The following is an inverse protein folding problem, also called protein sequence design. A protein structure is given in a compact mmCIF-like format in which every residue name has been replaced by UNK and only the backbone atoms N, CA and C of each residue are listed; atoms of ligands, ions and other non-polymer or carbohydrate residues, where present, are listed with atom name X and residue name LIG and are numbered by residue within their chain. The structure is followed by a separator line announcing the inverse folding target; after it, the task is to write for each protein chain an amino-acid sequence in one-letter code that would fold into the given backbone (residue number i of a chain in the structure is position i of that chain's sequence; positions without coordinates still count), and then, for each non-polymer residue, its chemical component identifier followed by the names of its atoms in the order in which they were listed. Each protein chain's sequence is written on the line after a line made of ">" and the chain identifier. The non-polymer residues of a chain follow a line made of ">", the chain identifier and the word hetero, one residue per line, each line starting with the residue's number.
data_IF_828706731277
#
_entry.id   IF_828706731277
#
_cell.length_a   1.000
_cell.length_b   1.000
_cell.length_c   1.000
_cell.angle_alpha   90.00
_cell.angle_beta   90.00
_cell.angle_gamma   90.00
#
_symmetry.space_group_name_H-M   'P 1'
#
loop_
_entity.id
_entity.type
_entity.pdbx_description
1 polymer ?
#
# COMPACT_ATOMS: atom_id res chain seq x y z
N UNK A 1 -23.03 24.35 -30.49
CA UNK A 1 -22.12 23.70 -29.26
C UNK A 1 -21.86 22.49 -29.54
N UNK A 2 -20.77 21.49 -29.84
CA UNK A 2 -21.00 20.08 -29.66
C UNK A 2 -21.23 19.57 -28.50
N UNK A 3 -21.71 18.67 -28.24
CA UNK A 3 -22.20 18.09 -26.98
C UNK A 3 -20.99 17.59 -26.08
N UNK A 4 -19.89 17.15 -26.58
CA UNK A 4 -18.51 16.67 -26.14
C UNK A 4 -17.56 17.48 -26.76
N UNK A 5 -16.43 17.68 -26.30
CA UNK A 5 -15.27 18.29 -26.89
C UNK A 5 -14.39 19.00 -25.51
N UNK A 6 -13.16 19.52 -26.19
CA UNK A 6 -12.16 20.84 -25.49
C UNK A 6 -11.74 21.39 -26.24
N UNK A 7 -11.44 22.49 -25.15
CA UNK A 7 -10.28 23.74 -26.12
C UNK A 7 -9.24 24.07 -25.46
N UNK A 8 -8.51 24.93 -26.19
CA UNK A 8 -7.14 25.34 -25.56
C UNK A 8 -7.21 26.66 -25.07
N UNK A 9 -6.90 26.98 -23.74
CA UNK A 9 -6.75 28.10 -23.17
C UNK A 9 -5.79 28.29 -22.53
N UNK A 10 -4.68 29.00 -23.03
CA UNK A 10 -3.40 29.47 -22.58
C UNK A 10 -2.29 28.44 -23.11
N UNK A 11 -1.85 27.81 -21.32
CA UNK A 11 -0.83 26.34 -21.65
C UNK A 11 -2.04 25.35 -21.18
N UNK A 12 -3.91 25.58 -20.25
CA UNK A 12 -4.34 24.41 -20.20
C UNK A 12 -5.30 24.47 -21.36
N UNK A 13 -5.88 23.20 -21.12
CA UNK A 13 -7.30 22.50 -22.07
C UNK A 13 -8.59 22.98 -20.66
N UNK A 14 -9.88 22.78 -21.54
CA UNK A 14 -11.21 23.07 -21.16
C UNK A 14 -11.53 21.58 -21.30
N UNK A 15 -12.21 20.83 -20.83
CA UNK A 15 -13.01 19.48 -21.40
C UNK A 15 -14.51 20.07 -20.99
N UNK A 16 -15.34 19.41 -21.50
CA UNK A 16 -16.92 19.44 -21.29
C UNK A 16 -17.35 18.10 -22.65
N UNK A 17 -18.90 17.81 -21.53
CA UNK A 17 -19.54 16.93 -21.70
C UNK A 17 -19.39 15.20 -22.35
N UNK A 18 -18.16 15.04 -21.50
CA UNK A 18 -17.12 13.69 -21.56
C UNK A 18 -17.19 12.96 -20.02
N UNK A 19 -16.67 11.91 -20.11
CA UNK A 19 -16.06 11.07 -19.06
C UNK A 19 -14.39 12.15 -18.68
N UNK A 20 -14.60 11.94 -17.48
CA UNK A 20 -13.16 12.42 -16.69
C UNK A 20 -12.32 11.21 -17.05
N UNK A 21 -11.89 10.09 -17.28
CA UNK A 21 -11.08 9.37 -18.02
C UNK A 21 -10.64 9.55 -19.21
N UNK A 22 -12.01 9.69 -20.14
CA UNK A 22 -11.20 10.38 -21.28
C UNK A 22 -10.81 11.61 -21.53
N UNK A 23 -11.67 12.51 -20.92
CA UNK A 23 -10.52 14.02 -20.68
C UNK A 23 -9.07 13.67 -19.95
N UNK A 24 -8.95 13.15 -19.10
CA UNK A 24 -7.44 12.89 -18.68
C UNK A 24 -6.70 11.80 -19.69
N UNK A 25 -7.26 10.91 -20.49
CA UNK A 25 -6.35 10.33 -21.61
C UNK A 25 -6.14 11.39 -22.34
N UNK A 26 -7.22 12.30 -23.02
CA UNK A 26 -7.11 13.42 -24.03
C UNK A 26 -6.30 14.64 -23.75
N UNK A 27 -6.15 14.96 -22.45
CA UNK A 27 -4.89 15.72 -22.04
C UNK A 27 -3.92 14.72 -21.66
N UNK A 28 -3.66 13.19 -22.31
CA UNK A 28 -2.01 12.87 -22.07
C UNK A 28 -1.55 12.81 -20.57
N UNK A 29 -2.41 12.88 -19.34
CA UNK A 29 -1.77 12.98 -18.35
C UNK A 29 -1.27 11.43 -18.16
N UNK A 30 -0.49 10.80 -17.80
CA UNK A 30 0.05 9.96 -17.21
C UNK A 30 -0.19 9.74 -15.62
N UNK A 31 -0.47 8.40 -15.01
CA UNK A 31 -0.82 8.17 -14.14
C UNK A 31 0.55 8.32 -12.64
N UNK A 32 0.67 8.22 -11.97
CA UNK A 32 1.98 8.24 -11.23
C UNK A 32 2.07 6.88 -10.71
N UNK A 33 0.96 5.93 -10.85
CA UNK A 33 0.96 4.59 -10.20
C UNK A 33 0.26 3.61 -11.63
N UNK A 34 0.72 3.16 -11.97
CA UNK A 34 -0.22 1.64 -12.72
C UNK A 34 0.28 0.26 -11.92
N UNK A 35 -0.88 -0.24 -11.68
CA UNK A 35 -0.72 -1.82 -11.35
C UNK A 35 -0.84 -2.73 -12.61
N UNK A 36 -0.22 -4.18 -12.33
CA UNK A 36 -0.62 -5.04 -13.20
C UNK A 36 -1.46 -5.94 -12.31
N UNK A 37 -2.67 -5.73 -11.90
CA UNK A 37 -3.64 -6.56 -10.78
C UNK A 37 -4.26 -7.46 -11.73
N UNK A 38 -4.21 -7.60 -13.02
CA UNK A 38 -4.93 -8.38 -14.10
C UNK A 38 -6.94 -8.05 -13.86
N UNK A 39 -7.32 -8.90 -14.39
CA UNK A 39 -8.98 -8.43 -14.35
C UNK A 39 -10.17 -7.92 -13.26
N UNK A 40 -9.08 -8.30 -11.99
CA UNK A 40 -9.87 -7.82 -10.43
C UNK A 40 -9.73 -6.07 -10.18
N UNK A 41 -11.35 -5.94 -10.35
CA UNK A 41 -12.46 -4.29 -10.32
C UNK A 41 -11.76 -4.31 -9.07
N UNK A 42 -11.24 -4.89 -7.51
CA UNK A 42 -11.58 -4.33 -6.37
C UNK A 42 -9.66 -4.14 -6.37
N UNK A 43 -9.38 -3.54 -6.68
CA UNK A 43 -7.79 -2.86 -6.09
C UNK A 43 -7.88 -2.21 -4.96
N UNK A 44 -7.52 -2.17 -3.91
CA UNK A 44 -7.33 -1.89 -2.59
C UNK A 44 -5.94 -1.72 -2.11
N UNK A 45 -5.52 -1.67 -3.25
CA UNK A 45 -3.79 -1.03 -2.48
C UNK A 45 -4.46 0.58 -2.64
N UNK A 46 -3.83 1.17 -1.50
CA UNK A 46 -3.97 2.87 -1.77
C UNK A 46 -2.49 3.32 -2.07
N UNK A 47 -2.23 4.44 -2.25
CA UNK A 47 -1.13 5.06 -2.90
C UNK A 47 -1.11 6.36 -2.09
N UNK A 48 -0.11 7.04 -1.69
CA UNK A 48 0.22 8.64 -1.89
C UNK A 48 1.63 8.84 -2.23
N UNK A 49 1.89 9.80 -2.97
CA UNK A 49 3.04 10.21 -3.60
C UNK A 49 3.62 11.33 -3.06
N UNK A 50 5.31 11.44 -2.27
CA UNK A 50 5.84 12.73 -2.03
C UNK A 50 6.87 12.69 -3.00
N UNK A 51 7.30 13.83 -4.02
CA UNK A 51 8.32 14.12 -4.38
C UNK A 51 8.83 15.25 -4.15
N UNK A 52 10.57 15.06 -3.79
CA UNK A 52 11.45 15.43 -2.69
C UNK A 52 12.40 16.08 -4.04
N UNK A 53 13.60 16.29 -3.28
CA UNK A 53 14.71 17.46 -4.63
C UNK A 53 15.58 16.17 -5.23
N UNK A 54 15.95 14.79 -4.21
CA UNK A 54 16.39 14.07 -4.93
C UNK A 54 16.11 12.35 -4.75
N UNK A 55 14.72 12.53 -4.80
CA UNK A 55 13.40 10.72 -4.83
C UNK A 55 12.36 10.93 -5.39
N UNK A 56 11.64 10.06 -5.03
CA UNK A 56 10.09 9.96 -5.11
C UNK A 56 9.53 9.38 -4.28
N UNK A 57 9.26 9.46 -3.71
CA UNK A 57 8.60 8.28 -2.09
C UNK A 57 6.94 8.58 -2.08
N UNK A 58 6.83 6.65 -2.38
CA UNK A 58 5.61 6.46 -2.74
C UNK A 58 5.05 5.62 -1.27
N UNK A 59 4.24 5.70 -0.59
CA UNK A 59 3.64 4.97 0.52
C UNK A 59 2.62 4.08 -0.21
N UNK A 60 2.76 3.38 -0.22
CA UNK A 60 2.15 1.75 -0.43
C UNK A 60 1.06 1.48 1.33
N UNK A 61 -0.74 1.11 0.88
CA UNK A 61 -0.93 0.44 2.00
C UNK A 61 -2.24 -0.93 1.12
N UNK A 62 -2.22 -2.24 1.33
CA UNK A 62 -2.87 -3.42 1.11
C UNK A 62 -3.80 -3.02 2.01
N UNK A 63 -5.08 -2.77 1.55
CA UNK A 63 -6.19 -2.79 2.77
C UNK A 63 -6.93 -4.10 2.40
N UNK A 64 -6.45 -5.38 1.61
CA UNK A 64 -7.19 -6.69 1.62
C UNK A 64 -6.48 -7.85 2.75
N UNK A 65 -7.43 -8.29 3.19
CA UNK A 65 -7.27 -9.29 4.07
C UNK A 65 -6.49 -11.08 3.28
N UNK A 66 -6.02 -10.28 2.14
CA UNK A 66 -5.32 -11.44 1.02
C UNK A 66 -4.01 -10.88 1.14
N UNK A 67 -2.42 -11.49 -0.04
CA UNK A 67 -1.90 -11.36 -0.05
C UNK A 67 -1.63 -11.14 -1.48
N UNK A 68 -1.56 -9.58 -1.73
CA UNK A 68 -1.42 -9.27 -3.40
C UNK A 68 -0.28 -9.18 -3.78
N UNK A 69 0.39 -9.98 -5.01
CA UNK A 69 1.79 -9.67 -5.43
C UNK A 69 1.16 -9.26 -7.24
N UNK A 70 1.93 -7.71 -7.62
CA UNK A 70 1.66 -7.22 -8.65
C UNK A 70 3.17 -6.55 -8.90
N UNK A 71 3.23 -6.25 -10.26
CA UNK A 71 3.79 -5.68 -10.83
C UNK A 71 3.59 -3.87 -10.92
N UNK A 72 4.09 -3.05 -9.76
CA UNK A 72 3.93 -1.33 -9.75
C UNK A 72 5.06 -1.20 -10.70
N UNK A 73 4.22 0.26 -11.49
CA UNK A 73 5.09 0.85 -12.69
C UNK A 73 5.02 2.26 -11.88
N UNK A 74 5.89 2.66 -11.86
CA UNK A 74 5.98 4.66 -10.76
C UNK A 74 6.35 5.28 -12.56
N UNK A 75 5.76 5.96 -12.79
CA UNK A 75 5.84 7.51 -13.62
C UNK A 75 7.34 7.90 -12.89
N UNK A 76 7.57 7.88 -12.15
CA UNK A 76 8.97 8.41 -11.95
C UNK A 76 9.80 7.24 -12.31
N UNK A 77 11.41 7.86 -13.30
CA UNK A 77 12.25 7.10 -13.50
C UNK A 77 13.50 7.56 -12.36
N UNK A 78 13.90 6.07 -11.58
CA UNK A 78 15.21 5.88 -10.97
C UNK A 78 16.23 5.04 -11.31
N UNK A 79 17.18 5.55 -10.99
CA UNK A 79 17.85 3.72 -11.31
C UNK A 79 17.98 2.76 -10.21
N UNK A 80 17.56 2.71 -8.35
CA UNK A 80 17.46 2.76 -7.41
C UNK A 80 16.08 2.51 -7.19
N UNK A 81 15.68 1.61 -6.46
CA UNK A 81 14.43 1.34 -5.86
C UNK A 81 15.09 1.05 -4.15
N UNK A 82 14.34 1.67 -3.09
CA UNK A 82 14.23 0.82 -1.67
C UNK A 82 13.01 0.79 -1.03
N UNK A 83 12.87 -0.37 -0.49
CA UNK A 83 12.01 -0.85 0.58
C UNK A 83 12.21 0.13 1.80
N UNK A 84 10.90 0.93 2.21
CA UNK A 84 11.09 1.43 3.84
C UNK A 84 9.85 0.66 4.06
N UNK A 85 10.34 -0.45 5.84
CA UNK A 85 9.05 -0.49 6.54
C UNK A 85 8.96 0.46 7.74
N UNK A 86 7.60 1.08 7.71
CA UNK A 86 7.33 2.29 8.54
C UNK A 86 7.31 1.29 10.18
N UNK A 87 7.02 0.20 10.44
CA UNK A 87 6.91 -0.58 11.80
C UNK A 87 8.02 -0.63 12.61
N UNK A 88 9.63 -0.99 11.55
CA UNK A 88 10.62 -1.85 12.21
C UNK A 88 11.72 -0.46 12.07
N UNK A 89 11.69 0.47 10.83
CA UNK A 89 12.43 1.12 10.55
C UNK A 89 13.63 0.63 9.07
N UNK A 90 13.71 -0.60 9.32
CA UNK A 90 14.54 -1.13 8.25
C UNK A 90 13.96 -0.54 6.90
N UNK A 91 15.27 -0.96 6.07
CA UNK A 91 15.26 -0.45 4.68
C UNK A 91 15.91 -1.19 3.88
N UNK A 92 16.10 -1.88 2.27
CA UNK A 92 15.88 -2.91 1.53
C UNK A 92 16.02 -2.51 0.26
N UNK A 93 16.66 -2.60 -0.32
CA UNK A 93 16.85 -2.33 -1.90
C UNK A 93 16.31 -3.32 -2.90
N UNK A 94 15.69 -3.05 -3.64
CA UNK A 94 14.76 -3.74 -4.37
C UNK A 94 15.30 -3.78 -5.78
N UNK A 95 14.89 -4.42 -6.64
CA UNK A 95 15.49 -4.67 -7.96
C UNK A 95 14.23 -4.28 -8.64
N UNK A 96 15.06 -3.41 -9.94
CA UNK A 96 14.46 -2.42 -10.95
C UNK A 96 14.15 -2.69 -12.16
N UNK A 97 12.88 -2.71 -12.71
CA UNK A 97 12.86 -2.60 -14.11
C UNK A 97 13.04 -1.50 -14.95
N UNK A 98 13.78 -0.99 -15.75
CA UNK A 98 13.51 0.31 -16.17
C UNK A 98 12.69 -0.12 -17.51
N UNK A 99 11.83 0.48 -17.57
CA UNK A 99 11.01 0.66 -19.07
C UNK A 99 10.49 1.79 -19.61
N UNK A 100 10.26 2.36 -20.56
CA UNK A 100 9.76 3.55 -21.58
C UNK A 100 8.77 4.31 -20.43
N UNK A 101 7.88 3.54 -19.72
CA UNK A 101 6.37 4.33 -18.94
C UNK A 101 6.93 4.87 -17.63
N UNK A 102 8.67 3.88 -17.10
CA UNK A 102 8.91 4.73 -15.46
C UNK A 102 10.00 3.66 -14.94
N UNK A 103 9.86 3.64 -14.00
CA UNK A 103 10.50 2.26 -12.98
C UNK A 103 9.37 1.67 -12.46
N UNK A 104 9.65 0.02 -13.08
CA UNK A 104 8.53 -1.30 -12.28
C UNK A 104 9.55 -1.99 -11.42
N UNK A 105 8.32 -2.22 -10.34
CA UNK A 105 9.17 -3.01 -9.24
C UNK A 105 7.88 -4.27 -9.16
N UNK A 106 8.21 -5.25 -8.83
CA UNK A 106 7.46 -6.22 -8.31
C UNK A 106 7.29 -6.62 -6.89
N UNK A 107 6.34 -6.50 -6.67
CA UNK A 107 5.91 -6.59 -4.95
C UNK A 107 5.32 -7.34 -4.37
N UNK A 108 5.21 -8.28 -3.56
CA UNK A 108 4.28 -8.67 -2.53
C UNK A 108 4.06 -8.47 -1.27
N UNK A 109 2.82 -7.98 -0.94
CA UNK A 109 2.51 -7.18 -0.06
C UNK A 109 1.22 -8.36 0.84
N UNK A 110 1.76 -8.60 2.08
CA UNK A 110 1.04 -9.21 3.33
C UNK A 110 -0.57 -8.75 3.51
N UNK A 111 -1.16 -9.20 3.91
CA UNK A 111 -2.79 -8.74 4.79
C UNK A 111 -2.40 -7.06 5.47
N UNK A 112 -3.00 -6.09 4.77
CA UNK A 112 -3.13 -5.03 5.87
C UNK A 112 -1.49 -4.04 5.52
N UNK A 113 -1.02 -4.83 5.14
CA UNK A 113 1.26 -4.82 5.02
C UNK A 113 1.24 -2.97 4.51
N UNK A 114 1.80 -2.49 4.95
CA UNK A 114 1.93 -0.92 4.37
C UNK A 114 3.81 -0.75 4.06
N UNK A 115 4.15 0.18 3.69
CA UNK A 115 5.31 0.42 2.99
C UNK A 115 5.78 1.47 2.51
N UNK A 116 6.93 2.13 2.57
CA UNK A 116 7.64 3.33 1.41
C UNK A 116 8.19 2.42 0.44
N UNK A 117 8.08 2.86 -0.54
CA UNK A 117 8.82 3.04 -1.66
C UNK A 117 9.83 4.35 -2.32
N UNK A 118 10.85 4.05 -1.92
CA UNK A 118 11.96 5.08 -2.35
C UNK A 118 12.14 4.91 -3.50
N UNK A 119 12.35 6.00 -4.94
CA UNK A 119 12.68 6.26 -5.83
C UNK A 119 14.20 7.09 -6.03
N UNK A 120 14.87 6.78 -6.55
CA UNK A 120 16.16 7.76 -6.62
C UNK A 120 17.11 7.17 -7.43
N UNK A 121 18.45 8.10 -7.56
CA UNK A 121 19.72 8.01 -8.16
C UNK A 121 20.54 7.89 -7.04
N UNK A 122 20.35 7.63 -6.12
CA UNK A 122 21.56 8.00 -5.64
C UNK A 122 21.69 6.18 -5.07
N UNK A 123 23.19 5.63 -5.45
CA UNK A 123 23.13 4.43 -4.58
C UNK A 123 23.64 4.39 -3.30
N UNK A 124 23.05 3.63 -2.95
CA UNK A 124 23.34 3.19 -1.42
C UNK A 124 23.28 1.78 -1.28
N UNK A 125 24.35 1.21 -0.24
CA UNK A 125 24.97 -0.52 0.13
C UNK A 125 23.28 -1.04 0.83
N UNK A 126 22.26 -1.32 0.51
CA UNK A 126 21.45 -1.58 1.34
C UNK A 126 21.49 -3.53 1.23
N UNK A 127 21.14 -3.87 2.08
CA UNK A 127 20.62 -5.24 2.21
C UNK A 127 19.81 -5.56 0.90
N UNK A 128 19.30 -6.94 0.42
CA UNK A 128 18.42 -6.67 -0.26
C UNK A 128 17.53 -7.88 0.62
N UNK A 129 15.89 -7.54 -0.38
CA UNK A 129 14.78 -8.09 0.92
C UNK A 129 15.11 -9.33 0.36
N UNK A 130 14.76 -9.92 1.75
CA UNK A 130 14.69 -11.54 1.58
C UNK A 130 13.41 -12.00 1.99
N UNK A 131 12.41 -12.75 1.46
CA UNK A 131 10.96 -12.86 1.51
C UNK A 131 11.30 -14.11 2.32
N UNK A 132 11.58 -14.21 3.15
CA UNK A 132 11.40 -15.00 4.51
C UNK A 132 9.93 -15.66 3.97
N UNK A 133 9.97 -16.44 3.70
CA UNK A 133 8.76 -17.97 3.19
C UNK A 133 8.83 -18.61 5.25
N UNK A 134 9.05 -18.32 6.11
CA UNK A 134 8.86 -18.69 7.42
C UNK A 134 7.45 -18.77 7.78
N UNK A 135 6.67 -19.38 8.05
CA UNK A 135 5.64 -19.15 8.85
C UNK A 135 5.97 -19.91 10.25
N UNK A 136 6.15 -18.85 11.42
CA UNK A 136 6.27 -19.73 12.41
C UNK A 136 4.70 -19.44 12.72
N UNK A 137 4.12 -20.64 13.12
CA UNK A 137 2.85 -20.96 13.91
C UNK A 137 3.21 -21.54 15.14
N UNK A 138 2.81 -20.31 16.01
CA UNK A 138 2.77 -21.07 17.79
C UNK A 138 1.07 -20.75 17.61
N UNK A 139 1.13 -22.03 18.27
CA UNK A 139 -0.54 -22.16 19.02
C UNK A 139 -0.48 -21.15 20.32
N UNK A 140 -1.22 -20.32 20.37
CA UNK A 140 -2.06 -19.90 21.15
C UNK A 140 -3.38 -19.91 21.84
N UNK A 141 -3.69 -21.08 21.94
CA UNK A 141 -4.78 -22.08 22.20
C UNK A 141 -4.99 -21.96 24.33
N UNK A 142 -3.76 -21.67 24.70
CA UNK A 142 -4.00 -21.44 26.32
C UNK A 142 -4.69 -21.24 26.92
N UNK A 143 -4.64 -21.28 28.25
CA UNK A 143 -5.53 -20.45 29.44
C UNK A 143 -4.97 -19.05 29.31
N UNK A 144 -6.16 -17.94 28.62
CA UNK A 144 -5.34 -16.82 29.61
C UNK A 144 -6.33 -16.11 30.47
N UNK A 145 -5.72 -15.47 30.97
CA UNK A 145 -5.97 -14.45 32.66
C UNK A 145 -5.61 -13.22 32.04
N UNK A 146 -7.44 -12.80 32.02
CA UNK A 146 -7.06 -11.18 31.48
C UNK A 146 -7.89 -10.41 32.95
N UNK A 147 -6.97 -8.95 32.95
CA UNK A 147 -8.02 -8.45 34.26
C UNK A 147 -8.14 -7.40 33.43
N UNK A 148 -9.53 -7.09 33.66
CA UNK A 148 -10.32 -5.91 33.28
C UNK A 148 -10.21 -4.95 34.37
N UNK A 149 -10.31 -3.37 34.27
CA UNK A 149 -10.13 -2.43 35.55
C UNK A 149 -11.59 -2.00 35.93
N UNK A 150 -11.81 -2.47 37.27
CA UNK A 150 -13.05 -2.36 37.46
C UNK A 150 -13.47 -1.17 37.90
N UNK A 151 -12.52 -0.45 38.24
CA UNK A 151 -12.93 1.44 37.72
C UNK A 151 -13.49 1.80 36.48
N UNK A 152 -13.62 0.92 35.70
CA UNK A 152 -13.61 1.16 34.20
C UNK A 152 -15.07 0.64 33.44
N UNK A 153 -15.45 -0.16 34.78
CA UNK A 153 -16.76 -1.21 34.92
C UNK A 153 -16.61 -2.53 34.76
N UNK A 154 -14.93 -2.65 34.38
CA UNK A 154 -14.64 -4.44 34.46
C UNK A 154 -14.86 -5.05 35.31
N UNK A 155 -14.87 -6.61 35.01
CA UNK A 155 -15.21 -7.54 35.92
C UNK A 155 -14.17 -7.79 37.02
N UNK A 156 -12.80 -7.25 36.64
CA UNK A 156 -11.70 -7.77 37.08
C UNK A 156 -10.79 -9.07 36.31
N UNK A 157 -10.32 -9.94 37.22
CA UNK A 157 -9.80 -11.15 36.42
C UNK A 157 -11.02 -12.08 36.08
N UNK A 158 -10.64 -12.93 34.97
CA UNK A 158 -11.36 -13.50 34.13
C UNK A 158 -10.62 -14.40 33.32
N UNK A 159 -10.84 -15.87 33.58
CA UNK A 159 -9.73 -16.58 32.88
C UNK A 159 -11.00 -17.22 31.26
N UNK A 160 -10.46 -17.32 30.23
CA UNK A 160 -10.57 -17.39 29.13
C UNK A 160 -10.15 -18.92 28.63
N UNK A 161 -10.29 -20.02 28.52
CA UNK A 161 -10.07 -21.18 28.17
C UNK A 161 -9.49 -21.32 26.78
N UNK A 162 -9.83 -20.51 26.04
CA UNK A 162 -9.53 -20.08 24.52
C UNK A 162 -9.58 -18.28 23.86
N UNK A 163 -8.89 -18.40 23.51
CA UNK A 163 -9.56 -16.98 22.28
C UNK A 163 -10.77 -16.79 21.71
N UNK A 164 -11.49 -15.91 22.59
CA UNK A 164 -12.74 -15.47 21.91
C UNK A 164 -12.71 -14.20 22.07
N UNK A 165 -13.84 -13.56 21.00
CA UNK A 165 -14.55 -11.74 20.72
C UNK A 165 -14.51 -12.22 22.33
N UNK A 166 -14.13 -10.56 22.83
CA UNK A 166 -14.86 -10.74 24.53
C UNK A 166 -16.32 -10.00 24.67
N UNK A 167 -16.26 -9.72 23.25
CA UNK A 167 -18.02 -9.18 23.47
C UNK A 167 -19.05 -10.28 23.37
N UNK A 168 -18.49 -11.82 22.64
CA UNK A 168 -19.32 -13.04 23.30
C UNK A 168 -19.41 -13.33 24.75
N UNK A 169 -18.46 -13.02 25.73
CA UNK A 169 -18.09 -13.62 27.21
C UNK A 169 -19.83 -13.12 28.01
N UNK A 170 -20.04 -13.99 28.59
CA UNK A 170 -21.60 -14.11 29.88
C UNK A 170 -21.08 -12.59 30.79
N UNK A 171 -20.22 -12.15 31.16
CA UNK A 171 -19.40 -11.24 31.71
C UNK A 171 -19.55 -9.85 31.07
N UNK A 172 -20.22 -9.89 30.18
CA UNK A 172 -20.06 -8.59 29.88
C UNK A 172 -20.75 -7.16 30.23
N UNK A 173 -19.82 -6.33 31.21
CA UNK A 173 -20.96 -5.74 31.49
C UNK A 173 -21.28 -4.21 31.56
#
# INVERSE_FOLDING_TARGET
>A
IADSGFNKYGKGRVFWGMPLEEAIKLAEITPDITMDIGNTKDNMIYFSHRKLKDADVYFLANRKDEIEQTLFTFAAKAKYAQLWNPATGERFALDVLQNENGTSIELEMHPRESFFIVLTNKDEALPKMKINKSERKEDISNQWNVFFDPQLGGPGDVIFDTLIDWTNHTNTG
#
